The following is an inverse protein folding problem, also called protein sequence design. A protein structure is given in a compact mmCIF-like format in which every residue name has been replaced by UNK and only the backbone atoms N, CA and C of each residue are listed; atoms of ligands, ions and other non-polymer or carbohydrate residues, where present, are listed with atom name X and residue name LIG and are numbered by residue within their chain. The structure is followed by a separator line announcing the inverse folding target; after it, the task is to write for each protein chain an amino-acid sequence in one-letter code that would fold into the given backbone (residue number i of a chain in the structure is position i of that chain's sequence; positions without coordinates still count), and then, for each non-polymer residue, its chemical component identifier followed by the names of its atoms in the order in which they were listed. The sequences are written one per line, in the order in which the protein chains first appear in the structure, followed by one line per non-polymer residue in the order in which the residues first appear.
data_IF_940653437606
#
_entry.id   IF_940653437606
#
_cell.length_a   1.000
_cell.length_b   1.000
_cell.length_c   1.000
_cell.angle_alpha   90.00
_cell.angle_beta   90.00
_cell.angle_gamma   90.00
#
_symmetry.space_group_name_H-M   'P 1'
#
loop_
_entity.id
_entity.type
_entity.pdbx_description
1 polymer ?
#
# COMPACT_ATOMS: atom_id res chain seq x y z
N UNK A 1 -7.60 3.78 -1.63
CA UNK A 1 -7.73 4.23 -0.56
C UNK A 1 -6.92 2.90 0.36
N UNK A 2 -5.97 3.44 1.01
CA UNK A 2 -5.51 2.69 1.78
C UNK A 2 -5.47 1.28 2.54
N UNK A 3 -7.32 1.34 3.60
CA UNK A 3 -7.30 0.74 4.25
C UNK A 3 -8.21 -0.29 3.22
N UNK A 4 -8.81 -0.05 2.37
CA UNK A 4 -9.65 -0.99 1.58
C UNK A 4 -8.79 -2.26 0.79
N UNK A 5 -7.66 -1.20 -0.53
CA UNK A 5 -6.85 -1.88 -1.26
C UNK A 5 -5.65 -2.62 -0.13
N UNK A 6 -5.03 -1.60 -0.23
CA UNK A 6 -3.67 -1.43 0.84
C UNK A 6 -3.24 -2.79 1.68
N UNK A 7 -4.26 -2.21 2.77
CA UNK A 7 -4.18 -2.77 4.00
C UNK A 7 -5.27 -4.32 4.15
N UNK A 8 -6.03 -4.58 3.04
CA UNK A 8 -6.29 -6.29 2.94
C UNK A 8 -5.67 -6.61 2.40
N UNK A 9 -5.19 -6.29 1.37
CA UNK A 9 -3.24 -7.28 0.57
C UNK A 9 -3.03 -7.67 1.40
N UNK A 10 -2.29 -6.64 2.41
CA UNK A 10 -1.11 -6.83 3.31
C UNK A 10 -1.99 -7.94 4.53
N UNK A 11 -3.03 -7.81 5.09
CA UNK A 11 -3.81 -8.51 5.66
C UNK A 11 -3.37 -10.19 4.81
N UNK A 12 -3.95 -9.95 3.63
CA UNK A 12 -3.70 -11.55 2.92
C UNK A 12 -2.58 -12.01 2.73
N UNK A 13 -1.47 -11.14 2.72
CA UNK A 13 -0.38 -12.08 2.69
C UNK A 13 0.09 -12.39 3.97
N UNK A 14 -0.10 -11.46 5.10
CA UNK A 14 0.03 -11.89 6.42
C UNK A 14 -0.82 -14.03 6.46
N UNK A 15 -2.10 -13.92 6.23
CA UNK A 15 -2.46 -15.34 6.42
C UNK A 15 -1.90 -15.97 5.07
N UNK A 16 -1.70 -15.98 4.09
CA UNK A 16 -1.02 -16.77 3.28
C UNK A 16 0.19 -17.31 3.83
N UNK A 17 1.12 -16.43 4.24
CA UNK A 17 2.26 -16.44 5.29
C UNK A 17 1.97 -17.10 5.77
N UNK A 18 1.31 -17.14 7.45
CA UNK A 18 0.85 -18.23 8.66
C UNK A 18 -0.10 -19.39 8.20
N UNK A 19 -0.62 -19.59 7.70
CA UNK A 19 -1.15 -20.84 6.84
C UNK A 19 -0.63 -21.61 5.98
N UNK A 20 -0.07 -20.88 5.32
CA UNK A 20 0.48 -22.27 4.22
C UNK A 20 2.36 -22.13 3.70
N UNK A 21 2.57 -21.16 3.59
CA UNK A 21 4.26 -21.05 3.44
C UNK A 21 4.41 -19.78 3.20
N UNK A 22 5.68 -19.27 4.26
CA UNK A 22 6.47 -18.01 3.82
C UNK A 22 7.09 -17.51 2.65
N UNK A 23 7.71 -19.06 2.08
CA UNK A 23 8.33 -18.53 0.60
C UNK A 23 7.41 -18.24 -0.50
N UNK A 24 6.22 -19.34 -0.40
CA UNK A 24 5.25 -18.68 -1.34
C UNK A 24 4.71 -17.78 -1.13
N UNK A 25 4.19 -17.11 0.16
CA UNK A 25 3.52 -15.67 0.10
C UNK A 25 4.86 -14.38 0.03
N UNK A 26 6.10 -15.08 0.08
CA UNK A 26 6.88 -13.74 -0.17
C UNK A 26 7.15 -13.76 -1.54
N UNK A 27 7.06 -14.88 -2.74
CA UNK A 27 7.46 -14.41 -3.88
C UNK A 27 6.25 -14.37 -4.57
N UNK A 28 4.88 -14.76 -4.46
CA UNK A 28 3.68 -14.58 -5.09
C UNK A 28 2.85 -12.96 -4.48
N UNK A 29 3.51 -12.51 -3.64
CA UNK A 29 2.85 -11.01 -2.94
C UNK A 29 4.02 -9.76 -2.74
N UNK A 30 5.08 -10.32 -2.03
CA UNK A 30 5.65 -9.25 -2.21
C UNK A 30 6.84 -9.08 -2.98
N UNK A 31 7.50 -10.23 -3.42
CA UNK A 31 8.41 -9.69 -4.70
C UNK A 31 7.45 -9.48 -6.37
N UNK A 32 6.07 -10.00 -6.20
CA UNK A 32 5.27 -9.30 -7.46
C UNK A 32 5.21 -7.75 -6.94
N UNK A 33 4.72 -7.72 -5.56
CA UNK A 33 4.50 -6.56 -5.23
C UNK A 33 5.21 -4.83 -6.15
N UNK A 34 6.61 -5.82 -5.60
CA UNK A 34 7.95 -5.22 -6.06
C UNK A 34 8.57 -4.90 -7.84
N UNK A 35 7.97 -5.95 -8.06
CA UNK A 35 8.08 -6.15 -9.66
C UNK A 35 7.16 -4.93 -9.99
N UNK A 36 6.19 -4.84 -9.49
CA UNK A 36 4.81 -4.18 -10.23
C UNK A 36 5.55 -3.20 -9.74
N UNK A 37 5.49 -2.26 -8.75
CA UNK A 37 6.20 -1.07 -8.32
C UNK A 37 7.68 -0.54 -9.36
N UNK A 38 8.62 -1.52 -9.67
CA UNK A 38 9.84 -1.24 -10.40
C UNK A 38 9.31 -0.92 -11.89
N UNK A 39 8.17 -1.68 -11.89
CA UNK A 39 8.01 -1.62 -13.30
C UNK A 39 6.99 0.10 -13.77
N UNK A 40 6.24 0.29 -12.64
CA UNK A 40 5.15 1.67 -12.82
C UNK A 40 6.72 2.47 -12.69
N UNK A 41 7.47 2.51 -11.88
CA UNK A 41 8.90 3.42 -11.91
C UNK A 41 9.66 3.91 -13.44
N UNK A 42 9.39 2.87 -13.87
CA UNK A 42 9.74 2.98 -15.61
C UNK A 42 9.04 3.08 -16.40
N UNK A 43 7.93 3.21 -16.02
CA UNK A 43 6.60 3.69 -16.84
C UNK A 43 6.73 4.87 -17.88
N UNK A 44 6.81 4.97 -19.11
CA UNK A 44 7.22 5.97 -19.99
C UNK A 44 5.98 7.18 -19.57
N UNK A 45 4.69 7.33 -19.20
CA UNK A 45 3.73 7.79 -18.69
C UNK A 45 3.66 8.16 -17.65
N UNK A 46 4.63 7.53 -16.38
CA UNK A 46 4.77 8.29 -15.09
C UNK A 46 6.22 9.35 -15.35
N UNK A 47 7.06 8.62 -16.06
CA UNK A 47 8.44 9.29 -16.42
C UNK A 47 8.37 10.59 -16.96
N UNK A 48 6.91 10.70 -17.68
CA UNK A 48 6.85 11.84 -18.86
C UNK A 48 5.79 11.93 -18.45
N UNK A 49 4.64 12.76 -17.45
CA UNK A 49 3.42 13.24 -17.17
C UNK A 49 2.86 14.00 -18.09
N UNK A 50 3.17 14.96 -18.75
CA UNK A 50 3.04 15.77 -20.10
C UNK A 50 2.41 14.71 -21.23
N UNK A 51 2.99 13.77 -21.13
CA UNK A 51 2.87 13.18 -22.57
C UNK A 51 1.24 12.40 -22.00
N UNK A 52 1.25 12.18 -21.08
CA UNK A 52 -0.16 11.00 -20.14
C UNK A 52 -1.19 12.41 -20.79
N UNK A 53 -1.27 13.75 -20.02
CA UNK A 53 -2.13 14.69 -19.80
C UNK A 53 -2.50 14.65 -21.41
N UNK A 54 -1.66 14.92 -22.79
CA UNK A 54 -1.97 15.07 -24.37
C UNK A 54 -2.51 14.08 -24.64
N UNK A 55 -2.77 12.68 -24.28
CA UNK A 55 -3.61 11.70 -24.56
C UNK A 55 -5.20 12.27 -25.15
N UNK A 56 -5.79 11.38 -25.30
CA UNK A 56 -7.51 11.85 -25.62
C UNK A 56 -7.94 10.98 -24.58
N UNK A 57 -8.96 11.54 -23.63
CA UNK A 57 -9.54 11.14 -22.56
C UNK A 57 -9.70 9.72 -22.07
N UNK A 58 -10.33 8.80 -23.43
CA UNK A 58 -10.65 7.70 -22.97
C UNK A 58 -9.09 6.53 -22.57
N UNK A 59 -7.87 6.88 -23.36
CA UNK A 59 -6.70 6.19 -23.02
C UNK A 59 -6.33 6.81 -22.10
N UNK A 60 -6.34 8.79 -22.05
CA UNK A 60 -5.74 8.87 -20.62
C UNK A 60 -6.31 7.95 -19.17
N UNK A 61 -7.60 7.68 -19.55
CA UNK A 61 -8.60 7.33 -18.15
C UNK A 61 -7.71 5.65 -17.95
N UNK A 62 -7.49 5.11 -18.92
CA UNK A 62 -7.69 3.67 -18.88
C UNK A 62 -5.98 3.77 -18.37
N UNK A 63 -5.00 4.25 -18.95
CA UNK A 63 -3.76 4.51 -18.33
C UNK A 63 -3.40 4.88 -16.98
N UNK A 64 -4.25 5.93 -16.80
CA UNK A 64 -4.32 6.57 -15.67
C UNK A 64 -4.92 5.64 -14.16
N UNK A 65 -5.89 4.49 -14.31
CA UNK A 65 -6.94 3.44 -13.93
C UNK A 65 -5.87 2.31 -13.55
N UNK A 66 -4.84 1.99 -15.21
CA UNK A 66 -3.94 1.10 -14.19
C UNK A 66 -2.70 1.20 -13.57
N UNK A 67 -2.45 2.48 -13.63
CA UNK A 67 -0.83 3.10 -12.79
C UNK A 67 -2.19 3.23 -11.15
N UNK A 68 -2.87 3.42 -11.45
CA UNK A 68 -3.65 3.61 -9.78
C UNK A 68 -4.34 2.56 -9.18
N UNK A 69 -4.10 1.03 -9.88
CA UNK A 69 -4.16 -0.48 -9.55
C UNK A 69 -2.70 -0.64 -8.71
N UNK A 70 -1.73 -0.57 -9.58
CA UNK A 70 -0.65 -0.44 -8.48
C UNK A 70 -0.08 0.03 -7.48
N UNK A 71 -0.47 1.45 -7.39
CA UNK A 71 -0.29 1.99 -6.17
C UNK A 71 -0.78 1.50 -4.74
N UNK A 72 -2.35 1.83 -5.40
CA UNK A 72 -3.29 0.62 -4.15
C UNK A 72 -2.77 -0.94 -4.20
N UNK A 73 -2.62 -1.46 -4.82
CA UNK A 73 -2.88 -2.65 -4.37
C UNK A 73 -1.36 -3.43 -4.54
N UNK A 74 -0.17 -2.53 -4.56
CA UNK A 74 1.14 -3.64 -4.69
C UNK A 74 1.89 -2.61 -3.76
N UNK A 75 2.25 -1.22 -4.48
CA UNK A 75 2.89 -0.37 -3.54
C UNK A 75 2.32 0.52 -2.27
N UNK A 76 0.90 0.66 -1.45
CA UNK A 76 0.85 0.70 -0.24
C UNK A 76 0.51 -0.71 0.42
N UNK A 77 0.39 -2.13 -0.07
CA UNK A 77 0.91 -3.15 0.62
C UNK A 77 2.55 -3.02 1.35
N UNK A 78 3.32 -2.65 0.52
CA UNK A 78 4.68 -2.58 0.51
C UNK A 78 5.04 -1.95 1.41
N UNK A 79 4.33 -0.34 1.73
CA UNK A 79 4.43 0.30 2.87
C UNK A 79 3.97 0.41 3.65
N UNK A 80 3.37 -0.84 3.67
CA UNK A 80 2.73 -1.01 5.16
C UNK A 80 3.43 -2.20 5.63
N UNK A 81 4.18 -2.87 4.77
CA UNK A 81 4.95 -4.36 5.40
C UNK A 81 6.24 -3.45 6.14
N UNK A 82 6.63 -2.42 5.19
CA UNK A 82 7.90 -1.93 5.83
C UNK A 82 7.86 -0.65 7.01
N UNK A 83 6.34 -0.52 6.74
CA UNK A 83 5.69 0.04 8.12
C UNK A 83 5.98 -0.81 9.64
N UNK A 84 5.56 -2.13 9.25
CA UNK A 84 5.88 -3.47 10.46
C UNK A 84 7.35 -3.64 10.57
N UNK A 85 8.26 -3.56 9.27
CA UNK A 85 9.45 -3.07 9.88
C UNK A 85 9.98 -2.73 10.93
N UNK A 86 9.38 -1.44 10.44
CA UNK A 86 9.98 -0.08 11.57
C UNK A 86 9.06 -0.11 13.10
N UNK A 87 8.22 -0.70 12.72
CA UNK A 87 7.58 -0.90 14.46
C UNK A 87 8.20 -1.89 15.21
N UNK A 88 9.07 -2.55 14.52
CA UNK A 88 9.23 -3.80 15.46
C UNK A 88 8.47 -5.01 15.12
N UNK A 89 8.27 -5.12 14.20
CA UNK A 89 7.42 -6.93 13.39
C UNK A 89 5.98 -6.77 13.43
N UNK A 90 5.40 -8.01 13.60
CA UNK A 90 4.08 -8.50 13.22
C UNK A 90 3.21 -7.77 14.47
N UNK A 91 4.32 -8.63 15.41
CA UNK A 91 3.16 -8.09 16.66
C UNK A 91 2.88 -6.43 17.12
N UNK A 92 3.64 -6.33 17.10
CA UNK A 92 3.71 -4.63 17.34
C UNK A 92 3.25 -4.41 15.91
N UNK A 93 3.04 -4.22 14.75
CA UNK A 93 2.06 -4.22 14.25
C UNK A 93 0.40 -4.61 13.88
N UNK A 94 0.69 -5.74 14.81
CA UNK A 94 -1.35 -6.16 15.58
C UNK A 94 -1.58 -5.71 16.04
N UNK A 95 -1.20 -5.01 17.38
CA UNK A 95 -1.31 -3.67 18.26
C UNK A 95 -1.55 -2.86 17.97
N UNK A 96 -0.70 -1.55 16.78
CA UNK A 96 -1.37 -0.95 16.50
C UNK A 96 -2.55 -0.84 15.98
N UNK A 97 -2.47 -1.70 15.07
CA UNK A 97 -3.80 -2.18 13.77
C UNK A 97 -5.46 -2.36 14.78
N UNK A 98 -4.90 -3.46 16.02
CA UNK A 98 -5.92 -3.23 16.90
C UNK A 98 -6.52 -1.97 17.61
N UNK A 99 -5.69 -1.26 18.15
CA UNK A 99 -6.12 0.26 18.83
C UNK A 99 -6.44 0.86 17.64
N UNK A 100 -5.99 1.06 16.17
CA UNK A 100 -6.32 1.94 15.38
C UNK A 100 -7.59 1.88 15.39
N UNK A 101 -8.48 0.54 14.54
CA UNK A 101 -9.55 0.02 14.32
C UNK A 101 -10.74 0.06 15.50
N UNK A 102 -10.23 0.17 16.90
CA UNK A 102 -10.92 0.06 18.02
C UNK A 102 -10.97 1.17 18.61
N UNK A 103 -10.46 2.89 18.16
CA UNK A 103 -10.38 4.23 18.76
C UNK A 103 -12.27 4.17 17.89
N UNK A 104 -12.36 5.47 19.00
CA UNK A 104 -13.62 6.42 18.69
C UNK A 104 -13.40 7.00 17.39
N UNK A 105 -14.25 6.96 16.55
CA UNK A 105 -14.01 8.01 15.69
C UNK A 105 -15.01 9.05 15.45
N UNK A 106 -14.36 10.40 14.84
CA UNK A 106 -15.41 11.62 14.95
C UNK A 106 -16.04 11.80 14.08
N UNK A 107 -17.90 11.71 14.68
CA UNK A 107 -18.75 11.44 14.00
C UNK A 107 -18.91 12.55 12.46
N UNK A 108 -18.18 13.79 12.38
CA UNK A 108 -17.93 14.31 11.47
C UNK A 108 -17.09 13.56 10.52
N UNK A 109 -16.30 12.98 10.68
CA UNK A 109 -15.14 12.13 9.81
C UNK A 109 -15.08 10.98 10.53
N UNK A 110 -15.77 9.90 10.00
CA UNK A 110 -16.01 8.85 10.18
C UNK A 110 -14.97 7.75 9.78
N UNK A 111 -13.92 7.68 9.53
CA UNK A 111 -12.76 7.57 8.74
C UNK A 111 -11.89 7.36 9.03
N UNK A 112 -10.66 6.14 8.85
CA UNK A 112 -9.43 6.18 9.24
C UNK A 112 -8.81 6.36 8.04
N UNK A 113 -8.22 6.94 8.37
CA UNK A 113 -7.06 7.95 7.02
C UNK A 113 -5.64 7.39 6.99
N UNK A 114 -5.11 7.13 5.90
CA UNK A 114 -3.88 7.17 5.79
C UNK A 114 -2.64 7.81 6.77
N UNK A 115 -3.05 9.34 7.21
CA UNK A 115 -2.17 10.11 7.78
C UNK A 115 -2.28 9.67 9.69
N UNK A 116 -3.48 8.77 10.06
CA UNK A 116 -4.14 8.18 11.01
C UNK A 116 -3.01 6.70 11.72
N UNK A 117 -2.79 6.10 10.43
CA UNK A 117 -2.27 5.20 10.40
C UNK A 117 -0.63 5.29 10.33
N UNK A 118 -0.13 6.45 10.10
CA UNK A 118 0.94 6.76 10.11
C UNK A 118 1.35 7.37 11.90
N UNK A 119 0.33 8.26 12.31
CA UNK A 119 0.15 8.75 13.48
C UNK A 119 0.44 7.88 14.15
N UNK A 120 -0.36 6.42 14.55
CA UNK A 120 -0.11 5.19 15.02
C UNK A 120 0.65 4.98 15.15
N UNK A 121 1.76 4.51 13.75
CA UNK A 121 2.75 3.94 14.12
C UNK A 121 3.88 4.68 14.53
N UNK A 122 3.84 6.54 14.78
CA UNK A 122 4.76 7.10 14.93
C UNK A 122 5.88 7.31 13.60
N UNK A 123 5.35 7.12 12.18
CA UNK A 123 6.06 6.93 10.94
C UNK A 123 5.44 8.63 10.25
N UNK A 124 6.52 8.61 8.99
CA UNK A 124 6.00 9.93 8.36
C UNK A 124 6.05 8.89 7.17
N UNK A 125 5.38 9.64 5.82
CA UNK A 125 5.51 9.36 4.33
C UNK A 125 7.07 8.94 4.11
N UNK A 126 8.00 9.77 4.62
CA UNK A 126 8.90 9.84 3.98
C UNK A 126 9.84 8.05 4.97
N UNK A 127 9.85 8.01 5.68
CA UNK A 127 10.05 6.73 6.29
C UNK A 127 9.37 5.25 5.72
N UNK A 128 8.20 5.44 4.88
CA UNK A 128 7.65 4.38 4.18
C UNK A 128 8.44 4.24 2.54
N UNK A 129 9.39 5.60 2.55
CA UNK A 129 9.53 5.71 0.95
C UNK A 129 10.27 4.52 0.12
N UNK A 130 9.70 3.63 -0.43
CA UNK A 130 10.39 2.21 -1.55
C UNK A 130 11.29 2.66 -1.89
N UNK A 131 12.16 3.95 -2.15
CA UNK A 131 13.11 3.95 -2.90
C UNK A 131 14.68 3.63 -2.25
#
# INVERSE_FOLDING_TARGET
PWSAEGLTVYTTYRIVKDLYDEDYAQKNYVESWRQAVDDYNLNFYVRNPEYLAALPEEQRLEITGSLAFVRQYCEMPLKILKAEELVGGEEAMDRILHDLFNRELDPMYPYLTYQDFLSACGLTEEDLDLA
#
